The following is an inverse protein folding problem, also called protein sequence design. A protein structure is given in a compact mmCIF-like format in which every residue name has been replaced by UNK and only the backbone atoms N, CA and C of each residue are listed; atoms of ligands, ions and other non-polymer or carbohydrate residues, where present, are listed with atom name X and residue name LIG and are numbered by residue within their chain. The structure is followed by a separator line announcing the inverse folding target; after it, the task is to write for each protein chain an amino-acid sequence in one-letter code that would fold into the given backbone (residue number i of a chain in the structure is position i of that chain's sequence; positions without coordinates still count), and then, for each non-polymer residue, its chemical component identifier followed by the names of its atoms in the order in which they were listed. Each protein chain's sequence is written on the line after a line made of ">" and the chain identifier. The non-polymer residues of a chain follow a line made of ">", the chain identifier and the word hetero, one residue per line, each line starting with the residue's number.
data_IF_522600190067
#
_entry.id   IF_522600190067
#
_cell.length_a   1.000
_cell.length_b   1.000
_cell.length_c   1.000
_cell.angle_alpha   90.00
_cell.angle_beta   90.00
_cell.angle_gamma   90.00
#
_symmetry.space_group_name_H-M   'P 1'
#
loop_
_entity.id
_entity.type
_entity.pdbx_description
1 polymer ?
#
# COMPACT_ATOMS: atom_id res chain seq x y z
N UNK A 1 -7.86 -63.63 16.55
CA UNK A 1 -6.47 -62.86 16.58
C UNK A 1 -6.73 -61.78 15.88
N UNK A 2 -6.42 -60.99 16.77
CA UNK A 2 -7.04 -59.34 16.58
C UNK A 2 -6.18 -58.84 15.66
N UNK A 3 -6.55 -58.12 14.11
CA UNK A 3 -6.42 -57.03 13.68
C UNK A 3 -6.16 -55.98 14.31
N UNK A 4 -5.56 -55.16 14.29
CA UNK A 4 -5.37 -53.79 14.57
C UNK A 4 -4.48 -52.67 13.28
N UNK A 5 -5.62 -52.41 12.58
CA UNK A 5 -4.48 -51.11 11.15
C UNK A 5 -5.57 -50.41 11.18
N UNK A 6 -5.93 -49.32 12.14
CA UNK A 6 -7.09 -48.65 11.98
C UNK A 6 -6.59 -47.40 12.87
N UNK A 7 -5.93 -46.59 12.69
CA UNK A 7 -6.00 -44.87 13.29
C UNK A 7 -4.73 -44.17 12.38
N UNK A 8 -5.02 -44.09 11.33
CA UNK A 8 -4.13 -42.87 10.61
C UNK A 8 -5.01 -42.06 9.97
N UNK A 9 -6.04 -41.35 10.13
CA UNK A 9 -6.85 -40.38 9.08
C UNK A 9 -7.63 -39.91 9.77
N UNK A 10 -7.12 -38.59 10.60
CA UNK A 10 -8.02 -37.39 11.12
C UNK A 10 -7.10 -36.05 11.74
N UNK A 11 -6.24 -35.63 10.76
CA UNK A 11 -5.36 -34.45 10.84
C UNK A 11 -5.22 -33.94 9.02
N UNK A 12 -5.99 -33.57 8.38
CA UNK A 12 -6.16 -32.42 7.39
C UNK A 12 -7.21 -31.47 7.78
N UNK A 13 -6.83 -30.60 8.78
CA UNK A 13 -7.65 -29.83 8.96
C UNK A 13 -7.59 -28.42 8.10
N UNK A 14 -8.76 -28.30 7.45
CA UNK A 14 -8.62 -27.89 6.03
C UNK A 14 -8.06 -26.10 6.47
N UNK A 15 -6.90 -25.64 6.00
CA UNK A 15 -6.32 -24.06 6.41
C UNK A 15 -7.64 -23.39 5.86
N UNK A 16 -7.84 -22.42 5.94
CA UNK A 16 -9.04 -21.27 5.46
C UNK A 16 -8.21 -20.70 4.25
N UNK A 17 -8.91 -21.19 2.69
CA UNK A 17 -8.38 -20.37 1.57
C UNK A 17 -8.40 -19.08 1.86
N UNK A 18 -7.68 -18.09 1.73
CA UNK A 18 -7.30 -17.02 1.57
C UNK A 18 -8.11 -16.40 0.34
N UNK A 19 -9.58 -15.62 0.78
CA UNK A 19 -9.97 -15.27 -0.39
C UNK A 19 -9.64 -14.05 -1.08
N UNK A 20 -9.04 -14.50 -2.46
CA UNK A 20 -8.10 -13.53 -2.86
C UNK A 20 -9.19 -11.86 -3.14
N UNK A 21 -9.02 -11.00 -2.33
CA UNK A 21 -9.56 -10.06 -2.24
C UNK A 21 -9.67 -9.31 -4.10
N UNK A 22 -10.99 -9.04 -4.08
CA UNK A 22 -11.14 -8.27 -5.72
C UNK A 22 -10.63 -7.41 -5.54
N UNK A 23 -10.13 -6.51 -6.40
CA UNK A 23 -9.23 -5.27 -6.17
C UNK A 23 -10.71 -3.97 -6.17
N UNK A 24 -10.64 -3.40 -5.23
CA UNK A 24 -11.19 -2.33 -4.40
C UNK A 24 -11.17 -1.51 -6.58
N UNK A 25 -12.73 -1.22 -6.34
CA UNK A 25 -12.79 -0.44 -7.51
C UNK A 25 -12.85 0.83 -6.83
N UNK A 26 -11.91 1.85 -7.53
CA UNK A 26 -11.69 3.32 -7.14
C UNK A 26 -11.52 4.18 -7.98
N UNK A 27 -12.25 4.89 -7.91
CA UNK A 27 -11.80 6.39 -8.86
C UNK A 27 -10.48 6.76 -9.34
N UNK A 28 -10.46 7.31 -10.16
CA UNK A 28 -8.92 7.34 -11.20
C UNK A 28 -8.22 8.28 -10.17
N UNK A 29 -9.05 9.47 -10.01
CA UNK A 29 -8.52 10.23 -8.61
C UNK A 29 -8.24 9.73 -7.22
N UNK A 30 -8.71 8.39 -6.63
CA UNK A 30 -8.64 7.94 -5.52
C UNK A 30 -6.90 7.00 -6.32
N UNK A 31 -6.94 6.83 -7.23
CA UNK A 31 -6.17 6.01 -7.44
C UNK A 31 -4.96 6.77 -7.86
N UNK A 32 -4.93 7.86 -7.90
CA UNK A 32 -3.71 9.09 -8.02
C UNK A 32 -3.20 9.32 -6.48
N UNK A 33 -4.15 9.74 -5.79
CA UNK A 33 -3.87 10.08 -4.49
C UNK A 33 -3.63 9.16 -3.49
N UNK A 34 -3.68 7.91 -3.96
CA UNK A 34 -2.99 6.28 -3.14
C UNK A 34 -1.93 6.34 -3.94
N UNK A 35 -2.13 6.35 -5.33
CA UNK A 35 0.26 6.26 -5.62
C UNK A 35 0.69 7.24 -5.51
N UNK A 36 0.21 8.48 -5.20
CA UNK A 36 1.47 9.38 -4.70
C UNK A 36 1.39 9.09 -3.18
N UNK A 37 0.58 9.03 -2.31
CA UNK A 37 0.76 8.45 -0.98
C UNK A 37 1.99 7.50 -0.68
N UNK A 38 1.70 6.34 -1.56
CA UNK A 38 2.65 5.59 -1.38
C UNK A 38 4.01 5.95 -1.96
N UNK A 39 4.23 6.85 -3.25
CA UNK A 39 5.52 7.13 -4.23
C UNK A 39 5.91 7.82 -2.80
N UNK A 40 5.64 9.07 -2.06
CA UNK A 40 6.01 9.75 -1.05
C UNK A 40 6.41 9.34 0.40
N UNK A 41 5.78 7.41 0.54
CA UNK A 41 6.64 6.83 1.75
C UNK A 41 7.38 6.18 1.61
N UNK A 42 7.35 5.51 -0.29
CA UNK A 42 8.78 4.88 -0.52
C UNK A 42 10.22 5.80 -0.56
N UNK A 43 9.63 7.37 -1.17
CA UNK A 43 10.76 8.01 -1.06
C UNK A 43 11.51 8.62 0.23
N UNK A 44 10.74 8.88 1.01
CA UNK A 44 10.75 9.17 2.57
C UNK A 44 11.53 8.13 3.04
N UNK A 45 11.49 6.86 3.14
CA UNK A 45 12.11 5.87 3.35
C UNK A 45 13.56 5.60 2.88
N UNK A 46 13.57 5.56 1.60
CA UNK A 46 14.54 5.79 0.30
C UNK A 46 15.47 6.85 0.77
N UNK A 47 15.09 8.05 1.49
CA UNK A 47 15.39 9.31 2.09
C UNK A 47 16.38 8.98 3.48
N UNK A 48 15.59 8.25 4.71
CA UNK A 48 16.30 7.69 5.64
C UNK A 48 16.93 6.51 5.86
N UNK A 49 16.95 6.31 4.86
CA UNK A 49 18.11 5.15 4.63
C UNK A 49 19.75 5.95 3.69
N UNK A 50 19.56 7.08 3.52
CA UNK A 50 20.46 7.55 3.11
C UNK A 50 20.95 7.62 1.64
N UNK A 51 19.75 7.24 0.77
CA UNK A 51 19.52 6.72 -0.95
C UNK A 51 20.28 7.83 -1.67
N UNK A 52 21.16 7.81 -2.08
CA UNK A 52 21.43 8.99 -3.04
C UNK A 52 20.84 9.25 -3.85
N UNK A 53 19.48 8.26 -4.70
CA UNK A 53 18.88 8.74 -5.59
C UNK A 53 17.89 9.18 -5.66
N UNK A 54 17.43 9.16 -4.02
CA UNK A 54 16.49 9.88 -3.61
C UNK A 54 16.68 11.37 -3.15
N UNK A 55 17.52 11.73 -2.94
CA UNK A 55 18.25 13.12 -2.54
C UNK A 55 17.90 14.05 -4.03
N UNK A 56 17.41 13.29 -5.06
CA UNK A 56 16.46 14.30 -6.30
C UNK A 56 15.48 14.83 -5.95
N UNK A 57 14.80 14.29 -4.95
CA UNK A 57 13.75 14.79 -4.66
C UNK A 57 13.48 15.77 -3.24
N UNK A 58 13.11 16.28 -3.04
CA UNK A 58 12.50 17.97 -1.96
C UNK A 58 12.64 16.63 -0.63
N UNK A 59 12.69 16.90 0.30
CA UNK A 59 12.87 16.38 1.97
C UNK A 59 11.42 16.04 2.17
N UNK A 60 10.80 14.67 1.69
CA UNK A 60 8.94 14.48 1.89
C UNK A 60 8.49 14.12 3.16
N UNK A 61 9.81 13.99 3.95
CA UNK A 61 9.53 13.26 5.65
C UNK A 61 8.16 13.73 6.48
N UNK A 62 7.85 14.66 6.18
CA UNK A 62 7.06 15.31 7.50
C UNK A 62 5.89 15.58 6.24
N UNK A 63 5.83 16.08 5.80
CA UNK A 63 4.70 16.46 4.16
C UNK A 63 4.36 14.93 3.95
N UNK A 64 4.98 14.64 2.84
CA UNK A 64 4.62 12.94 2.57
C UNK A 64 4.00 12.46 3.32
N UNK A 65 4.00 12.32 4.88
CA UNK A 65 3.41 11.64 5.49
C UNK A 65 1.51 12.15 6.07
N UNK A 66 2.10 13.31 6.32
CA UNK A 66 1.00 14.32 6.45
C UNK A 66 -0.21 13.69 5.43
N UNK A 67 0.58 14.32 4.03
CA UNK A 67 -0.63 13.80 2.82
C UNK A 67 -1.20 12.49 2.99
N UNK A 68 -0.40 11.25 3.25
CA UNK A 68 -0.30 9.77 3.59
C UNK A 68 -1.94 9.73 4.65
N UNK A 69 -1.61 10.36 5.82
CA UNK A 69 -3.03 10.62 6.35
C UNK A 69 -4.24 10.91 5.76
N UNK A 70 -4.12 12.12 4.88
CA UNK A 70 -5.15 13.08 4.40
C UNK A 70 -5.51 11.96 3.63
N UNK A 71 -4.58 11.66 2.57
CA UNK A 71 -5.12 10.60 1.60
C UNK A 71 -5.90 9.46 1.98
N UNK A 72 -5.44 8.69 3.31
CA UNK A 72 -6.48 7.55 3.59
C UNK A 72 -7.43 8.09 4.06
N UNK A 73 -7.37 9.10 4.53
CA UNK A 73 -9.03 9.51 5.51
C UNK A 73 -9.79 9.67 3.96
N UNK A 74 -9.40 10.62 3.37
CA UNK A 74 -10.58 10.55 1.72
C UNK A 74 -10.99 9.36 1.21
N UNK A 75 -9.75 8.36 0.99
CA UNK A 75 -9.78 6.79 0.38
C UNK A 75 -10.59 6.24 1.68
N UNK A 76 -11.04 6.50 2.79
CA UNK A 76 -11.78 5.77 4.05
C UNK A 76 -12.89 6.17 3.26
N UNK A 77 -13.25 7.42 3.35
CA UNK A 77 -14.91 8.13 3.15
C UNK A 77 -15.37 7.87 1.82
N UNK A 78 -14.33 7.85 1.11
CA UNK A 78 -14.75 7.41 -0.82
C UNK A 78 -15.25 5.77 -0.69
N UNK A 79 -14.48 5.28 -0.41
CA UNK A 79 -14.86 3.60 -0.50
C UNK A 79 -15.36 2.85 0.77
N UNK A 80 -15.65 3.40 1.84
CA UNK A 80 -16.14 2.61 3.18
C UNK A 80 -15.29 2.00 3.35
N UNK A 81 -13.90 1.85 3.38
CA UNK A 81 -12.95 1.06 3.71
C UNK A 81 -12.50 1.04 4.70
N UNK A 82 -12.84 0.23 5.94
CA UNK A 82 -11.96 0.32 7.27
C UNK A 82 -10.38 0.66 7.65
N UNK A 83 -9.91 1.08 8.28
CA UNK A 83 -8.41 0.89 8.93
C UNK A 83 -7.66 -0.47 8.43
N UNK A 84 -8.39 -1.30 8.14
CA UNK A 84 -7.36 -3.05 7.80
C UNK A 84 -7.43 -2.58 6.30
N UNK A 85 -8.75 -2.47 5.69
CA UNK A 85 -8.81 -2.63 4.54
C UNK A 85 -7.77 -1.43 3.51
N UNK A 86 -7.99 -0.26 4.25
CA UNK A 86 -6.75 1.34 3.76
C UNK A 86 -5.59 1.01 3.63
N UNK A 87 -5.29 -0.12 4.88
CA UNK A 87 -3.72 -0.40 5.13
C UNK A 87 -3.40 -1.05 4.00
N UNK A 88 -4.42 -2.70 3.63
CA UNK A 88 -3.56 -3.69 3.01
C UNK A 88 -3.72 -2.83 1.71
N UNK A 89 -4.94 -1.50 1.09
CA UNK A 89 -5.00 -1.46 0.15
C UNK A 89 -3.31 0.02 -0.58
N UNK A 90 -3.13 0.76 0.42
CA UNK A 90 -2.08 1.10 0.31
C UNK A 90 -0.82 -0.02 0.57
N UNK A 91 -0.30 -0.73 1.00
CA UNK A 91 0.40 -2.03 1.15
C UNK A 91 0.48 -2.22 -0.66
N UNK A 92 -0.29 -2.56 -0.54
CA UNK A 92 -0.56 -3.23 -2.34
C UNK A 92 -0.14 -2.39 -2.96
N UNK A 93 -0.29 -1.09 -3.43
CA UNK A 93 -0.09 0.09 -3.68
C UNK A 93 1.28 0.48 -4.06
N UNK A 94 1.99 0.37 -2.89
CA UNK A 94 3.50 0.67 -2.26
C UNK A 94 4.04 -0.35 -2.82
N UNK A 95 3.86 -1.80 -2.59
CA UNK A 95 4.57 -2.78 -3.38
C UNK A 95 4.42 -2.89 -4.55
N UNK A 96 3.54 -2.68 -5.47
CA UNK A 96 3.19 -2.68 -7.32
C UNK A 96 4.09 -1.57 -7.95
N UNK A 97 4.31 -0.50 -6.46
CA UNK A 97 5.44 0.42 -7.07
C UNK A 97 6.52 0.49 -7.02
N UNK A 98 6.92 0.05 -6.05
CA UNK A 98 8.41 -0.53 -5.59
C UNK A 98 8.50 -1.75 -6.71
N UNK A 99 8.07 -2.98 -6.91
CA UNK A 99 8.12 -4.03 -8.03
C UNK A 99 8.39 -3.13 -9.68
N UNK A 100 7.57 -2.13 -9.98
CA UNK A 100 7.47 -1.55 -11.15
C UNK A 100 8.75 -1.11 -11.44
N UNK A 101 9.30 0.03 -10.58
CA UNK A 101 10.12 0.50 -10.41
C UNK A 101 9.81 2.22 -10.67
N UNK A 102 8.21 2.98 -10.48
CA UNK A 102 7.79 3.68 -11.13
C UNK A 102 7.72 4.96 -10.23
N UNK A 103 8.36 4.56 -9.18
CA UNK A 103 8.10 5.85 -8.14
C UNK A 103 8.73 7.01 -8.53
N UNK A 104 10.08 7.08 -9.33
CA UNK A 104 10.54 8.35 -9.93
C UNK A 104 9.60 8.85 -11.06
N UNK A 105 9.50 7.86 -11.90
CA UNK A 105 8.10 8.65 -12.75
C UNK A 105 6.97 9.40 -12.80
N UNK A 106 6.58 9.23 -11.56
CA UNK A 106 5.39 9.78 -11.09
C UNK A 106 5.49 10.67 -10.19
N UNK A 107 7.05 11.09 -9.38
CA UNK A 107 7.45 11.82 -8.75
C UNK A 107 6.81 13.30 -9.12
N UNK A 108 7.46 13.92 -9.92
CA UNK A 108 7.13 14.72 -10.35
C UNK A 108 5.13 15.35 -10.44
N UNK A 109 4.72 14.61 -10.68
CA UNK A 109 3.54 14.68 -10.70
C UNK A 109 2.83 14.73 -8.88
N UNK A 110 3.48 13.84 -8.68
CA UNK A 110 3.04 13.89 -7.10
C UNK A 110 3.12 14.93 -5.96
N UNK A 111 4.79 15.38 -6.66
CA UNK A 111 4.99 17.00 -5.70
C UNK A 111 3.74 17.98 -6.03
N UNK A 112 3.10 17.97 -7.41
CA UNK A 112 2.40 19.01 -7.82
C UNK A 112 0.97 19.13 -6.80
N UNK A 113 0.95 17.77 -6.78
CA UNK A 113 -0.51 17.00 -5.57
C UNK A 113 -0.68 17.31 -4.06
N UNK A 114 0.92 17.34 -3.63
CA UNK A 114 1.23 17.63 -2.65
C UNK A 114 0.87 19.40 -2.22
N UNK A 115 1.71 19.82 -3.45
CA UNK A 115 1.66 21.66 -3.25
C UNK A 115 -0.30 22.08 -3.18
N UNK A 116 -1.13 21.07 -3.85
CA UNK A 116 -2.28 21.22 -4.15
C UNK A 116 -3.03 21.02 -2.98
N UNK A 117 -2.51 20.19 -1.90
CA UNK A 117 -3.36 19.71 -1.04
C UNK A 117 -3.31 20.46 0.19
N UNK A 118 -2.40 21.86 -0.02
CA UNK A 118 -2.10 22.78 1.08
C UNK A 118 -1.34 22.47 2.60
N UNK A 119 -0.64 21.66 1.82
CA UNK A 119 0.34 20.79 3.01
C UNK A 119 1.79 20.99 2.74
#
# INVERSE_FOLDING_TARGET
>A
MLTPLLAAALALQAAPAAAASEPAVISQENRALLRCAAAFALVANRQAQGEASARQWPDVGTRGREFFVLAMAQLMDATGLDRAGITRLAGDEARALAASGDTDKIMPSCLLMLEASGI
#
